data_IF_603383248840
#
_entry.id   IF_603383248840
#
_cell.length_a   1.000
_cell.length_b   1.000
_cell.length_c   1.000
_cell.angle_alpha   90.00
_cell.angle_beta   90.00
_cell.angle_gamma   90.00
#
_symmetry.space_group_name_H-M   'P 1'
#
loop_
_entity.id
_entity.type
_entity.pdbx_description
1 polymer ?
#
# COMPACT_ATOMS: atom_id res chain seq x y z
N UNK A 1 -2.82 5.93 24.50
CA UNK A 1 -1.06 6.28 24.49
C UNK A 1 -0.89 6.00 23.46
N UNK A 2 0.39 5.90 23.24
CA UNK A 2 1.11 5.60 22.20
C UNK A 2 1.31 6.90 20.39
N UNK A 3 0.98 6.10 19.89
CA UNK A 3 0.78 6.94 18.63
C UNK A 3 -0.73 8.14 18.66
N UNK A 4 -1.36 7.97 19.65
CA UNK A 4 -2.17 9.00 19.53
C UNK A 4 -1.64 10.16 20.56
N UNK A 5 -1.02 9.95 21.49
CA UNK A 5 0.04 11.22 22.49
C UNK A 5 0.97 11.25 21.62
N UNK A 6 1.52 11.02 20.93
CA UNK A 6 2.73 11.29 20.27
C UNK A 6 2.05 12.47 19.06
N UNK A 7 1.17 12.02 18.80
CA UNK A 7 0.07 12.61 17.61
C UNK A 7 -0.37 13.94 18.11
N UNK A 8 -1.46 14.16 18.88
CA UNK A 8 -1.63 14.95 19.71
C UNK A 8 -0.70 16.03 20.15
N UNK A 9 0.75 15.49 20.91
CA UNK A 9 1.43 16.56 21.08
C UNK A 9 2.28 17.22 19.69
N UNK A 10 2.23 16.65 18.32
CA UNK A 10 2.91 17.10 17.39
C UNK A 10 1.91 18.15 16.49
N UNK A 11 0.38 18.02 17.52
CA UNK A 11 -0.86 19.08 16.39
C UNK A 11 -1.19 18.20 15.42
N UNK A 12 -1.29 16.79 15.45
CA UNK A 12 -1.20 16.09 14.06
C UNK A 12 -2.71 15.45 14.41
N UNK A 13 -4.01 15.26 13.70
CA UNK A 13 -5.23 14.86 13.99
C UNK A 13 -4.99 13.44 13.50
N UNK A 14 -5.43 12.70 14.88
CA UNK A 14 -5.37 11.37 14.66
C UNK A 14 -6.76 10.72 15.88
N UNK A 15 -7.58 9.65 14.98
CA UNK A 15 -8.65 9.52 16.06
C UNK A 15 -8.57 7.96 16.34
N UNK A 16 -6.97 7.50 16.31
CA UNK A 16 -7.01 6.17 16.48
C UNK A 16 -6.20 6.46 17.58
N UNK A 17 -7.65 6.21 19.14
CA UNK A 17 -7.52 6.19 20.25
C UNK A 17 -7.21 4.94 21.41
N UNK A 18 -6.27 4.40 21.13
CA UNK A 18 -5.26 3.42 22.21
C UNK A 18 -5.19 3.96 24.02
N UNK A 19 -6.03 2.86 24.61
CA UNK A 19 -6.21 3.04 25.73
C UNK A 19 -5.71 1.22 26.72
N UNK A 20 -4.70 1.60 27.80
CA UNK A 20 -4.14 0.59 28.34
C UNK A 20 -4.52 0.54 29.78
N UNK A 21 -4.42 -0.53 30.58
CA UNK A 21 -5.49 -0.98 31.56
C UNK A 21 -4.53 -1.79 32.59
N UNK A 22 -3.77 -1.14 33.19
CA UNK A 22 -3.39 -2.29 34.63
C UNK A 22 -4.49 -3.15 34.99
N UNK A 23 -4.05 -4.59 34.51
CA UNK A 23 -5.72 -5.23 34.59
C UNK A 23 -5.57 -5.64 32.98
N UNK A 24 -7.53 -6.20 33.71
CA UNK A 24 -8.10 -7.52 32.25
C UNK A 24 -8.90 -6.09 31.71
N UNK A 25 -8.30 -5.63 30.10
CA UNK A 25 -9.00 -4.81 29.52
C UNK A 25 -10.02 -5.34 28.84
N UNK A 26 -10.23 -6.66 28.69
CA UNK A 26 -11.55 -7.35 28.14
C UNK A 26 -12.38 -6.96 28.99
N UNK A 27 -12.33 -7.42 30.00
CA UNK A 27 -13.51 -7.44 31.42
C UNK A 27 -14.04 -6.01 31.44
N UNK A 28 -12.73 -5.00 31.40
CA UNK A 28 -13.11 -3.43 32.13
C UNK A 28 -13.57 -3.22 30.43
N UNK A 29 -13.53 -3.10 29.51
CA UNK A 29 -14.35 -2.59 28.29
C UNK A 29 -15.76 -3.12 27.72
N UNK A 30 -16.04 -4.40 28.64
CA UNK A 30 -17.19 -4.88 28.35
C UNK A 30 -17.98 -4.06 29.37
N UNK A 31 -17.75 -3.86 30.63
CA UNK A 31 -17.98 -2.86 31.79
C UNK A 31 -18.38 -1.52 31.45
N UNK A 32 -17.57 -1.29 30.68
CA UNK A 32 -17.16 0.33 30.23
C UNK A 32 -18.09 0.44 29.06
N UNK A 33 -18.45 -0.63 28.00
CA UNK A 33 -19.92 -0.46 27.05
C UNK A 33 -20.79 -0.86 27.19
N UNK A 34 -20.66 -1.62 28.37
CA UNK A 34 -22.44 -1.91 29.42
C UNK A 34 -22.86 -0.68 29.66
N UNK A 35 -22.08 -0.30 30.26
CA UNK A 35 -22.49 1.18 31.25
C UNK A 35 -23.03 2.06 29.96
N UNK A 36 -22.53 2.26 28.60
CA UNK A 36 -22.68 3.61 28.16
C UNK A 36 -23.75 3.26 26.45
N UNK A 37 -24.08 1.89 26.51
CA UNK A 37 -24.88 0.85 25.87
C UNK A 37 -24.46 0.94 24.60
N UNK A 38 -22.49 0.71 24.47
CA UNK A 38 -22.14 0.47 23.49
C UNK A 38 -21.58 -0.41 22.81
N UNK A 39 -21.69 -0.65 21.52
CA UNK A 39 -20.87 -2.49 21.29
C UNK A 39 -18.77 -2.57 21.55
N UNK A 40 -19.24 -3.77 22.21
CA UNK A 40 -17.75 -4.23 22.23
C UNK A 40 -17.34 -5.41 21.27
N UNK A 41 -16.17 -5.66 20.80
CA UNK A 41 -15.72 -7.02 20.90
C UNK A 41 -14.29 -7.04 21.23
N UNK A 42 -14.02 -7.89 21.87
CA UNK A 42 -12.96 -8.98 22.12
C UNK A 42 -12.45 -9.39 21.96
N UNK A 43 -10.95 -9.96 21.93
CA UNK A 43 -9.71 -10.65 21.08
C UNK A 43 -9.03 -11.46 23.13
N UNK A 44 -9.61 -11.96 23.73
CA UNK A 44 -9.72 -12.86 25.05
C UNK A 44 -7.95 -13.34 24.46
N UNK A 45 -7.83 -13.84 23.78
CA UNK A 45 -6.08 -14.60 22.72
C UNK A 45 -5.34 -13.64 23.22
N UNK A 46 -5.57 -12.17 23.32
CA UNK A 46 -4.29 -10.65 23.13
C UNK A 46 -4.52 -9.89 24.19
N UNK A 47 -5.79 -10.09 24.88
CA UNK A 47 -5.68 -9.26 26.35
C UNK A 47 -6.52 -7.75 25.59
N UNK A 48 -7.16 -8.02 23.89
CA UNK A 48 -7.59 -6.31 23.36
C UNK A 48 -9.12 -6.39 23.57
N UNK A 49 -9.88 -5.47 23.59
CA UNK A 49 -11.09 -5.11 22.77
C UNK A 49 -11.47 -3.94 22.03
N UNK A 50 -11.89 -3.64 21.45
CA UNK A 50 -12.58 -2.89 20.85
C UNK A 50 -14.00 -2.21 20.98
N UNK A 51 -13.94 -1.14 21.69
CA UNK A 51 -15.59 -0.58 21.75
C UNK A 51 -15.99 0.08 20.56
N UNK A 52 -17.15 0.19 19.94
CA UNK A 52 -17.55 1.17 19.18
C UNK A 52 -18.58 1.99 19.75
N UNK A 53 -18.23 3.63 19.58
CA UNK A 53 -18.82 4.77 20.15
C UNK A 53 -20.30 4.87 19.40
N UNK A 54 -21.29 4.85 20.07
CA UNK A 54 -22.84 5.92 19.07
C UNK A 54 -22.31 6.69 17.85
N UNK A 55 -21.11 7.51 17.77
CA UNK A 55 -20.86 8.13 16.94
C UNK A 55 -19.92 7.72 15.53
N UNK A 56 -19.67 6.18 15.77
CA UNK A 56 -18.99 4.79 15.25
C UNK A 56 -17.51 5.03 15.58
N UNK A 57 -17.16 6.38 16.01
CA UNK A 57 -15.82 6.33 16.51
C UNK A 57 -15.08 4.99 17.49
N UNK A 58 -14.22 4.15 17.73
CA UNK A 58 -13.64 3.35 17.89
C UNK A 58 -12.64 3.43 19.00
N UNK A 59 -12.99 3.03 20.36
CA UNK A 59 -12.02 3.51 21.32
C UNK A 59 -11.18 1.50 21.41
N UNK A 60 -9.64 1.46 21.43
CA UNK A 60 -8.98 0.25 21.20
C UNK A 60 -8.46 -0.09 22.92
N UNK A 61 -8.99 -0.70 23.59
CA UNK A 61 -8.27 -1.19 25.04
C UNK A 61 -7.80 -2.50 24.78
N UNK A 62 -6.50 -2.28 25.88
CA UNK A 62 -5.11 -3.06 25.92
C UNK A 62 -4.90 -3.39 27.18
N UNK A 63 -4.95 -4.93 27.85
CA UNK A 63 -3.92 -4.92 28.85
C UNK A 63 -2.43 -4.64 29.25
N UNK A 64 -2.03 -3.97 29.85
CA UNK A 64 -1.00 -3.53 30.22
C UNK A 64 0.10 -4.92 30.49
N UNK A 65 1.41 -5.07 29.42
CA UNK A 65 1.74 -6.09 29.40
C UNK A 65 3.39 -6.53 28.95
N UNK A 66 3.68 -7.37 29.26
CA UNK A 66 5.79 -7.75 29.02
C UNK A 66 5.13 -8.71 27.53
N UNK A 67 6.42 -8.59 27.08
CA UNK A 67 6.49 -9.01 25.89
C UNK A 67 8.06 -9.95 26.03
N UNK A 68 7.97 -11.54 25.82
CA UNK A 68 9.07 -12.04 25.54
C UNK A 68 9.11 -12.88 24.53
N UNK A 69 10.67 -12.92 23.72
CA UNK A 69 10.77 -13.07 22.62
C UNK A 69 11.73 -14.35 23.42
N UNK A 70 11.21 -15.60 22.51
CA UNK A 70 12.12 -16.84 23.23
C UNK A 70 13.37 -16.85 22.13
N UNK A 71 13.06 -16.31 20.95
CA UNK A 71 14.35 -15.97 20.21
C UNK A 71 14.38 -14.75 19.13
N UNK A 72 15.42 -14.48 18.59
CA UNK A 72 15.36 -13.29 17.65
C UNK A 72 14.42 -13.34 16.31
N UNK A 73 13.55 -12.01 16.28
CA UNK A 73 12.36 -12.40 15.35
C UNK A 73 11.05 -13.50 15.77
N UNK A 74 11.30 -14.11 16.24
CA UNK A 74 9.88 -14.72 17.34
C UNK A 74 9.00 -14.19 17.66
N UNK A 75 7.52 -14.61 17.56
CA UNK A 75 6.51 -13.75 17.92
C UNK A 75 6.56 -13.96 19.87
N UNK A 76 6.36 -12.63 20.07
CA UNK A 76 6.30 -13.11 21.82
C UNK A 76 4.96 -13.41 22.31
N UNK A 77 5.74 -14.05 23.07
CA UNK A 77 4.66 -14.44 24.53
C UNK A 77 4.51 -13.46 25.34
N UNK A 78 3.21 -13.15 25.56
CA UNK A 78 2.54 -11.69 26.32
C UNK A 78 2.33 -12.34 28.00
N UNK A 79 2.53 -11.43 28.71
CA UNK A 79 2.37 -11.81 30.45
C UNK A 79 1.56 -10.19 31.09
N UNK A 80 0.75 -10.08 31.73
CA UNK A 80 0.25 -9.04 32.24
C UNK A 80 1.51 -8.48 32.76
N UNK A 81 0.81 -7.33 32.93
CA UNK A 81 2.18 -5.82 33.67
C UNK A 81 1.43 -5.11 33.88
N UNK A 82 2.70 -3.97 34.73
CA UNK A 82 2.42 -2.82 34.60
C UNK A 82 2.87 -1.62 33.61
N UNK A 83 2.02 -0.76 33.70
CA UNK A 83 2.65 0.49 32.47
C UNK A 83 3.80 0.76 32.16
N UNK A 84 4.69 1.12 33.08
CA UNK A 84 5.97 1.50 33.11
C UNK A 84 6.58 0.07 31.70
N UNK A 85 6.37 -0.91 32.26
CA UNK A 85 6.49 -2.37 31.26
C UNK A 85 6.08 -2.44 30.31
N UNK A 86 4.67 -2.20 29.77
CA UNK A 86 4.21 -2.17 29.13
C UNK A 86 5.01 -1.29 27.63
N UNK A 87 5.43 0.10 28.33
CA UNK A 87 5.90 0.85 27.53
C UNK A 87 7.07 0.52 27.37
N UNK A 88 8.03 0.23 28.06
CA UNK A 88 9.31 -0.25 27.91
C UNK A 88 9.40 -1.36 26.75
N UNK A 89 8.87 -2.26 26.56
CA UNK A 89 8.40 -3.41 25.04
C UNK A 89 8.17 -2.30 23.58
N UNK A 90 8.19 -1.13 23.50
CA UNK A 90 7.40 -0.60 22.50
C UNK A 90 8.81 0.01 21.73
N UNK A 91 8.61 0.26 20.45
CA UNK A 91 9.66 0.38 19.38
C UNK A 91 10.22 1.46 19.54
N UNK A 92 9.63 2.71 19.80
CA UNK A 92 10.64 3.96 20.05
C UNK A 92 9.79 4.86 21.33
N UNK A 93 10.49 5.87 22.04
CA UNK A 93 10.47 6.58 22.89
C UNK A 93 9.60 7.51 22.40
N UNK A 94 9.54 7.79 21.30
CA UNK A 94 7.89 8.42 20.89
C UNK A 94 6.95 8.16 20.88
N UNK A 95 6.69 6.95 20.83
CA UNK A 95 5.83 6.00 21.12
C UNK A 95 5.69 5.42 22.29
N UNK A 96 6.10 5.71 23.58
CA UNK A 96 5.88 5.55 24.78
C UNK A 96 5.27 6.39 25.65
N UNK A 97 4.67 7.60 25.04
CA UNK A 97 4.18 8.57 25.66
C UNK A 97 2.39 7.80 25.81
N UNK A 98 2.52 8.38 27.04
CA UNK A 98 0.54 8.42 27.89
C UNK A 98 0.38 9.38 28.20
N UNK A 99 -0.93 9.62 28.35
CA UNK A 99 -1.63 10.39 29.35
C UNK A 99 -2.71 9.64 29.94
N UNK A 100 -2.37 10.40 32.00
CA UNK A 100 -3.21 9.38 32.72
C UNK A 100 -4.74 9.90 32.69
N UNK A 101 -5.91 9.15 32.70
CA UNK A 101 -6.62 9.27 33.11
C UNK A 101 -7.34 9.11 33.91
N UNK A 102 -7.51 8.69 35.03
CA UNK A 102 -7.52 7.99 36.68
C UNK A 102 -7.46 9.52 37.27
N UNK A 103 -7.90 9.49 38.12
CA UNK A 103 -7.97 10.57 39.38
C UNK A 103 -7.32 10.32 40.26
N UNK A 104 -6.35 11.20 41.18
CA UNK A 104 -6.50 12.65 40.90
C UNK A 104 -5.50 12.85 39.93
N UNK A 105 -4.64 12.00 39.07
CA UNK A 105 -3.74 12.37 37.91
C UNK A 105 -4.41 12.66 36.44
N UNK A 106 -5.68 12.83 36.31
CA UNK A 106 -6.37 12.91 35.07
C UNK A 106 -5.45 14.10 34.44
N UNK A 107 -4.89 13.41 32.88
CA UNK A 107 -4.48 14.75 32.26
C UNK A 107 -2.84 14.95 32.18
N UNK A 108 -2.41 14.01 33.23
CA UNK A 108 -0.87 14.12 33.15
C UNK A 108 -0.19 13.27 31.95
N UNK A 109 0.75 13.72 31.60
CA UNK A 109 2.26 12.94 31.01
C UNK A 109 2.95 12.02 31.59
N UNK A 110 2.63 11.14 30.96
CA UNK A 110 3.68 10.09 31.18
C UNK A 110 4.44 9.59 30.68
N UNK A 111 5.60 10.12 30.95
CA UNK A 111 7.31 9.66 30.16
C UNK A 111 8.04 9.24 30.83
N UNK A 112 8.28 7.74 30.97
CA UNK A 112 9.32 7.18 31.07
C UNK A 112 10.52 7.34 30.53
N UNK A 113 10.95 7.33 29.74
CA UNK A 113 11.91 7.18 28.52
C UNK A 113 12.23 8.38 27.52
N UNK A 114 12.03 9.31 27.97
CA UNK A 114 12.66 10.64 27.19
C UNK A 114 11.76 10.86 26.15
N UNK A 115 10.59 10.23 25.58
CA UNK A 115 9.87 10.47 24.06
C UNK A 115 9.87 11.97 24.47
N UNK A 116 9.18 12.68 25.25
CA UNK A 116 8.69 14.21 24.47
C UNK A 116 10.44 15.10 24.16
N UNK A 117 11.11 14.90 24.99
CA UNK A 117 12.87 15.53 24.39
C UNK A 117 12.92 14.63 22.58
N UNK A 118 12.89 13.28 22.65
CA UNK A 118 13.03 13.02 21.07
C UNK A 118 11.92 13.96 20.59
N UNK A 119 11.07 13.30 20.62
CA UNK A 119 9.67 14.77 19.96
C UNK A 119 10.36 16.19 19.71
N UNK A 120 10.74 17.08 20.60
CA UNK A 120 10.96 18.24 20.37
C UNK A 120 12.58 18.07 19.29
N UNK A 121 13.09 17.35 19.81
CA UNK A 121 14.92 17.35 18.89
C UNK A 121 14.19 16.51 17.64
N UNK A 122 13.18 15.77 17.39
CA UNK A 122 13.19 15.17 15.99
C UNK A 122 13.52 13.93 15.88
N UNK A 123 13.56 13.19 17.09
CA UNK A 123 14.77 11.59 16.65
C UNK A 123 13.62 10.72 17.03
N UNK A 124 14.07 9.83 16.48
CA UNK A 124 13.62 8.03 16.61
C UNK A 124 14.59 7.61 17.11
N UNK A 125 14.51 7.39 18.37
CA UNK A 125 15.22 6.23 19.35
C UNK A 125 14.70 5.20 19.63
N UNK A 126 15.30 3.94 20.23
CA UNK A 126 15.14 3.05 20.37
C UNK A 126 15.03 2.74 21.91
N UNK A 127 14.15 2.03 22.53
CA UNK A 127 14.23 1.88 23.97
C UNK A 127 15.69 1.13 24.65
N UNK A 128 16.19 0.30 23.75
CA UNK A 128 17.31 -0.41 24.65
C UNK A 128 17.78 -1.02 22.98
N UNK A 129 19.46 -1.80 23.66
CA UNK A 129 20.55 -2.46 22.75
C UNK A 129 19.83 -3.51 21.76
N UNK A 130 18.61 -4.45 22.38
CA UNK A 130 18.54 -5.50 21.58
C UNK A 130 17.05 -5.19 20.80
N UNK A 131 16.62 -3.95 20.88
CA UNK A 131 15.14 -3.76 20.18
C UNK A 131 15.34 -4.35 18.85
N UNK A 132 16.42 -4.39 17.70
CA UNK A 132 15.94 -4.66 16.45
C UNK A 132 16.35 -5.86 16.06
N UNK A 133 17.45 -7.07 17.35
CA UNK A 133 17.66 -8.20 17.72
C UNK A 133 16.34 -9.18 17.75
N UNK A 134 15.49 -8.42 18.80
CA UNK A 134 14.38 -9.46 18.84
C UNK A 134 13.17 -9.21 18.00
N UNK A 135 13.01 -8.02 17.27
CA UNK A 135 12.63 -7.45 16.46
C UNK A 135 12.88 -6.96 15.44
N UNK A 136 13.61 -7.18 14.20
CA UNK A 136 13.95 -7.02 13.00
C UNK A 136 12.82 -5.94 12.32
N UNK A 137 11.69 -5.84 12.22
CA UNK A 137 10.84 -5.40 11.70
C UNK A 137 10.83 -3.80 12.23
N UNK A 138 11.21 -3.92 13.84
CA UNK A 138 11.50 -2.46 13.79
C UNK A 138 12.50 -1.37 13.38
N UNK A 139 13.28 -2.36 12.35
CA UNK A 139 14.39 -1.13 11.21
C UNK A 139 13.49 -0.34 10.30
N UNK A 140 12.47 -1.65 10.12
CA UNK A 140 11.47 -0.49 8.52
C UNK A 140 10.66 0.36 9.25
N UNK A 141 10.50 0.01 10.74
CA UNK A 141 9.71 0.73 11.29
C UNK A 141 10.09 2.16 11.84
N UNK A 142 11.61 2.19 12.24
CA UNK A 142 12.12 3.52 11.94
C UNK A 142 12.33 4.24 10.85
N UNK A 143 12.87 3.88 9.71
CA UNK A 143 12.59 4.90 8.66
C UNK A 143 11.38 4.82 8.08
N UNK A 144 10.32 3.99 8.44
CA UNK A 144 8.93 5.09 7.93
C UNK A 144 9.24 6.15 8.67
N UNK A 145 8.46 5.58 10.23
CA UNK A 145 8.61 7.00 11.14
C UNK A 145 9.46 8.29 10.69
N UNK A 146 10.26 7.82 10.96
CA UNK A 146 11.49 9.00 10.35
C UNK A 146 11.36 9.90 9.32
N UNK A 147 10.84 9.31 8.12
CA UNK A 147 10.23 9.66 6.99
C UNK A 147 8.78 10.37 6.93
N UNK A 148 7.86 10.16 7.89
CA UNK A 148 6.22 10.30 8.03
C UNK A 148 6.84 11.43 8.66
N UNK A 149 7.15 11.09 9.84
CA UNK A 149 7.58 12.65 10.76
C UNK A 149 8.06 13.90 10.58
N UNK A 150 8.97 13.23 9.06
CA UNK A 150 10.27 14.26 9.01
C UNK A 150 11.60 14.52 9.93
N UNK A 151 11.79 13.36 10.74
CA UNK A 151 12.60 13.03 11.99
C UNK A 151 13.85 12.00 11.49
N UNK A 152 15.00 12.91 12.17
CA UNK A 152 16.18 11.79 11.79
C UNK A 152 16.33 10.43 12.80
N UNK A 153 17.29 9.70 12.49
CA UNK A 153 17.65 8.28 13.06
C UNK A 153 18.63 9.04 14.24
N UNK A 154 18.42 8.43 14.94
CA UNK A 154 19.34 9.26 16.39
C UNK A 154 20.88 8.14 15.86
N UNK A 155 21.89 8.69 16.68
CA UNK A 155 22.84 8.12 16.05
C UNK A 155 23.41 6.93 16.53
N UNK A 156 22.69 6.42 18.21
CA UNK A 156 22.65 4.99 18.48
C UNK A 156 21.60 4.24 17.97
N UNK A 157 20.63 4.83 17.52
CA UNK A 157 19.70 3.89 16.90
C UNK A 157 20.40 3.52 15.51
N UNK A 158 20.81 4.33 14.80
CA UNK A 158 21.54 4.25 13.25
C UNK A 158 22.64 3.35 13.50
N UNK A 159 23.62 3.48 14.64
CA UNK A 159 24.54 2.40 14.91
C UNK A 159 23.66 0.96 15.42
N UNK A 160 22.71 0.56 16.10
CA UNK A 160 21.92 -0.33 16.24
C UNK A 160 21.41 -1.23 14.86
N UNK A 161 21.31 -0.57 14.17
CA UNK A 161 20.57 -0.86 13.30
C UNK A 161 21.31 -1.73 12.14
N UNK A 162 22.90 -0.66 12.01
CA UNK A 162 24.16 -1.18 11.53
C UNK A 162 24.88 -3.11 12.09
N UNK A 163 24.41 -2.99 13.36
CA UNK A 163 24.66 -3.93 14.50
C UNK A 163 23.80 -5.01 14.66
N UNK A 164 22.58 -4.65 14.10
CA UNK A 164 21.55 -5.97 13.99
C UNK A 164 21.73 -6.33 12.32
N UNK A 165 22.32 -5.63 11.57
CA UNK A 165 22.42 -6.35 9.74
C UNK A 165 23.16 -7.07 10.00
N UNK A 166 24.78 -6.57 10.39
CA UNK A 166 25.83 -6.90 10.32
C UNK A 166 25.84 -8.65 11.39
N UNK A 167 25.24 -8.69 12.37
CA UNK A 167 24.19 -9.98 13.06
C UNK A 167 23.75 -10.95 12.74
N UNK A 168 23.27 -10.48 11.52
CA UNK A 168 22.25 -11.47 10.65
C UNK A 168 21.15 -11.55 10.90
N UNK A 169 20.06 -10.30 12.04
CA UNK A 169 19.17 -10.46 12.58
C UNK A 169 17.76 -10.79 11.53
N UNK A 170 17.75 -10.07 10.57
CA UNK A 170 16.72 -10.50 9.21
C UNK A 170 16.89 -11.81 8.46
N UNK A 171 17.73 -12.93 9.12
CA UNK A 171 17.72 -13.95 8.65
C UNK A 171 16.90 -15.41 9.07
N UNK A 172 16.65 -14.51 10.30
CA UNK A 172 14.97 -15.18 11.12
C UNK A 172 13.48 -14.67 10.78
N UNK A 173 13.26 -14.05 9.57
CA UNK A 173 12.32 -13.04 9.93
C UNK A 173 11.76 -13.56 8.52
N UNK A 174 10.40 -14.37 9.25
CA UNK A 174 9.86 -14.71 8.37
C UNK A 174 9.24 -13.92 6.82
N UNK A 175 9.05 -14.50 5.82
CA UNK A 175 9.12 -13.65 4.58
C UNK A 175 7.77 -13.42 4.35
N UNK A 176 6.45 -13.91 4.69
CA UNK A 176 5.50 -13.09 5.33
C UNK A 176 5.56 -11.83 5.90
N UNK A 177 6.33 -11.69 7.36
CA UNK A 177 6.19 -10.70 7.80
C UNK A 177 7.29 -9.74 6.82
N UNK A 178 8.16 -9.79 6.32
CA UNK A 178 9.20 -9.18 5.23
C UNK A 178 8.21 -8.45 4.12
N UNK A 179 7.53 -9.46 3.62
CA UNK A 179 6.49 -8.83 2.68
C UNK A 179 5.55 -7.78 3.14
N UNK A 180 4.50 -7.90 4.01
CA UNK A 180 3.99 -7.00 4.67
C UNK A 180 4.80 -5.94 5.38
N UNK A 181 6.05 -6.01 5.81
CA UNK A 181 6.59 -4.88 5.83
C UNK A 181 6.68 -4.15 4.63
N UNK A 182 7.36 -4.63 3.63
CA UNK A 182 7.53 -4.16 2.29
C UNK A 182 6.40 -3.34 1.46
N UNK A 183 5.18 -4.22 1.66
CA UNK A 183 3.99 -3.35 1.43
C UNK A 183 3.70 -2.14 2.13
N UNK A 184 4.13 -2.21 3.37
CA UNK A 184 3.67 -1.06 4.19
C UNK A 184 4.44 0.18 3.83
N UNK A 185 5.59 -0.08 3.56
CA UNK A 185 6.74 0.85 3.06
C UNK A 185 6.51 1.28 2.01
N UNK A 186 5.98 0.93 0.90
CA UNK A 186 5.80 1.29 -0.47
C UNK A 186 4.18 1.93 -0.51
N UNK A 187 3.19 1.62 0.24
CA UNK A 187 2.07 2.56 0.91
C UNK A 187 2.19 3.66 1.46
N UNK A 188 3.30 3.78 1.91
CA UNK A 188 3.43 5.30 2.37
C UNK A 188 3.25 6.22 1.96
N UNK A 189 3.40 7.27 2.64
CA UNK A 189 3.16 9.11 1.67
C UNK A 189 4.37 9.11 0.87
N UNK A 190 6.13 8.92 1.29
CA UNK A 190 7.30 9.34 0.98
C UNK A 190 7.91 8.28 0.52
N UNK A 191 7.08 6.94 -0.27
CA UNK A 191 7.98 5.68 -0.71
C UNK A 191 9.53 5.61 -1.45
N UNK A 192 9.49 6.85 -1.96
CA UNK A 192 11.00 6.77 -2.42
C UNK A 192 12.06 7.48 -1.37
N UNK A 193 11.98 8.27 -0.66
CA UNK A 193 12.67 8.77 0.66
C UNK A 193 13.16 7.38 1.44
N UNK A 194 11.98 7.09 1.79
CA UNK A 194 12.02 5.41 2.38
C UNK A 194 13.02 4.19 1.71
N UNK A 195 12.80 3.98 0.17
CA UNK A 195 13.45 3.17 -0.15
C UNK A 195 15.05 3.21 -0.52
N UNK A 196 15.37 5.03 -0.65
CA UNK A 196 16.48 5.73 -0.66
C UNK A 196 17.49 5.16 0.47
N UNK A 197 16.96 5.58 2.08
CA UNK A 197 17.10 5.26 3.38
C UNK A 197 16.85 3.63 3.57
N UNK A 198 16.45 2.89 2.66
CA UNK A 198 16.63 1.10 2.70
C UNK A 198 17.91 1.18 2.04
N UNK A 199 17.80 1.61 1.33
CA UNK A 199 19.42 1.41 0.16
C UNK A 199 20.53 1.93 1.07
N UNK A 200 20.56 2.76 1.37
CA UNK A 200 21.82 3.63 2.83
C UNK A 200 22.58 2.68 3.43
N UNK A 201 21.81 1.19 4.02
CA UNK A 201 21.75 0.46 4.62
C UNK A 201 21.69 -1.02 3.95
N UNK A 202 21.69 -1.29 2.60
CA UNK A 202 21.82 -2.53 1.85
C UNK A 202 20.96 -3.23 2.39
N UNK A 203 19.52 -2.91 2.83
CA UNK A 203 18.29 -3.08 3.07
C UNK A 203 17.10 -3.84 1.74
N UNK A 204 17.54 -3.24 1.11
CA UNK A 204 16.92 -3.24 -0.46
C UNK A 204 17.21 -4.92 -0.78
N UNK A 205 18.56 -5.27 -0.52
CA UNK A 205 18.96 -6.40 -0.70
C UNK A 205 17.88 -8.08 -0.17
N UNK A 206 17.31 -7.58 1.00
CA UNK A 206 16.59 -8.22 1.84
C UNK A 206 14.95 -8.78 0.64
N UNK A 207 14.73 -7.63 -0.19
CA UNK A 207 13.53 -8.09 -1.06
C UNK A 207 14.78 -8.82 -2.30
N UNK A 208 15.72 -8.53 -2.91
CA UNK A 208 15.94 -9.34 -4.03
C UNK A 208 17.78 -8.60 -3.74
N UNK A 209 18.58 -9.77 -3.91
CA UNK A 209 19.86 -9.56 -3.90
C UNK A 209 20.44 -8.73 -5.11
N UNK A 210 20.00 -8.16 -5.97
CA UNK A 210 20.51 -7.15 -7.39
C UNK A 210 19.35 -5.47 -6.68
N UNK A 211 18.81 -5.93 -6.24
CA UNK A 211 18.07 -4.57 -5.88
C UNK A 211 18.94 -3.55 -5.10
N UNK A 212 19.26 -2.62 -6.60
CA UNK A 212 20.53 -1.63 -5.73
C UNK A 212 19.61 -0.05 -6.06
N UNK A 213 19.84 0.96 -5.06
CA UNK A 213 19.66 2.23 -5.81
C UNK A 213 20.24 2.45 -6.70
N UNK A 214 19.72 2.65 -7.94
CA UNK A 214 20.35 4.02 -9.30
C UNK A 214 19.68 4.85 -9.58
N UNK A 215 19.98 6.15 -10.29
CA UNK A 215 19.75 7.41 -10.72
C UNK A 215 18.47 6.89 -11.68
N UNK A 216 18.24 5.81 -12.71
CA UNK A 216 17.50 5.11 -13.10
C UNK A 216 16.12 5.09 -12.03
N UNK A 217 16.56 4.19 -10.93
CA UNK A 217 15.32 3.83 -10.18
C UNK A 217 14.72 5.28 -9.50
N UNK A 218 15.43 5.79 -8.97
CA UNK A 218 14.99 7.44 -8.41
C UNK A 218 14.31 8.44 -9.54
N UNK A 219 14.61 7.99 -10.90
CA UNK A 219 13.93 8.64 -11.81
C UNK A 219 12.70 8.47 -11.92
N UNK A 220 12.43 7.04 -11.85
CA UNK A 220 11.09 6.28 -12.45
C UNK A 220 10.21 6.34 -11.06
N UNK A 221 10.75 6.03 -9.77
CA UNK A 221 10.29 6.13 -8.22
C UNK A 221 9.52 7.97 -8.59
N UNK A 222 10.27 8.90 -8.79
CA UNK A 222 10.07 9.99 -8.67
C UNK A 222 8.95 10.55 -10.22
N UNK A 223 8.81 9.67 -10.65
CA UNK A 223 7.88 9.86 -12.03
C UNK A 223 6.57 9.40 -11.91
N UNK A 224 6.85 8.01 -10.75
CA UNK A 224 5.70 7.37 -10.51
C UNK A 224 4.64 7.95 -9.07
N UNK A 225 5.89 9.01 -8.64
CA UNK A 225 5.33 10.15 -7.68
C UNK A 225 4.02 10.86 -8.48
N UNK A 226 4.58 11.73 -9.27
CA UNK A 226 3.98 12.28 -10.30
C UNK A 226 2.60 11.81 -10.53
N UNK A 227 2.75 10.77 -11.34
CA UNK A 227 2.05 10.01 -12.17
C UNK A 227 0.87 9.33 -11.09
N UNK A 228 0.90 8.75 -10.00
CA UNK A 228 -0.22 8.81 -8.94
C UNK A 228 -0.81 9.98 -8.29
N UNK A 229 0.04 10.90 -8.29
CA UNK A 229 -0.77 12.52 -8.19
C UNK A 229 -1.72 13.11 -8.85
N UNK A 230 -1.07 12.89 -10.08
CA UNK A 230 -2.81 13.29 -11.51
C UNK A 230 -3.39 12.09 -11.73
N UNK A 231 -3.13 10.94 -11.21
CA UNK A 231 -4.56 9.41 -10.97
C UNK A 231 -5.71 10.26 -10.31
N UNK A 232 -5.03 10.36 -8.62
CA UNK A 232 -5.82 10.85 -7.82
C UNK A 232 -6.52 11.96 -8.23
N UNK A 233 -6.39 13.22 -8.85
CA UNK A 233 -6.57 14.45 -8.94
C UNK A 233 -7.73 13.95 -10.66
N UNK A 234 -7.68 12.81 -11.02
CA UNK A 234 -9.17 12.34 -11.89
C UNK A 234 -10.32 12.08 -11.15
N UNK A 235 -10.30 11.72 -9.69
CA UNK A 235 -11.39 11.41 -8.78
C UNK A 235 -11.93 10.41 -9.93
N UNK A 236 -11.09 9.10 -10.08
CA UNK A 236 -12.13 7.87 -10.91
C UNK A 236 -12.48 7.22 -9.34
N UNK A 237 -13.92 6.71 -9.31
CA UNK A 237 -14.55 5.63 -8.10
C UNK A 237 -13.40 4.35 -7.87
N UNK A 238 -12.40 4.23 -8.55
CA UNK A 238 -11.61 2.76 -8.49
C UNK A 238 -10.30 3.15 -7.35
N UNK A 239 -10.51 2.45 -6.32
CA UNK A 239 -9.06 2.60 -5.00
C UNK A 239 -8.09 2.07 -5.75
N UNK A 240 -7.11 3.03 -5.95
CA UNK A 240 -5.69 2.83 -6.40
C UNK A 240 -4.86 2.48 -5.12
N UNK A 241 -4.40 1.04 -5.40
CA UNK A 241 -3.14 0.43 -4.53
C UNK A 241 -1.99 0.61 -4.71
N UNK A 242 -1.04 1.86 -4.42
CA UNK A 242 -0.38 2.83 -4.99
C UNK A 242 0.86 2.16 -4.65
N UNK A 243 1.41 0.93 -3.21
CA UNK A 243 2.51 -0.02 -3.45
C UNK A 243 2.50 -0.94 -4.43
N UNK A 244 1.50 -1.22 -5.38
CA UNK A 244 1.12 -2.12 -6.36
C UNK A 244 1.92 -1.78 -7.63
N UNK A 245 2.10 0.23 -7.63
CA UNK A 245 2.93 0.79 -9.06
C UNK A 245 4.18 0.95 -8.35
N UNK A 246 4.33 0.80 -7.31
CA UNK A 246 5.91 1.15 -6.30
C UNK A 246 6.93 0.15 -6.76
N UNK A 247 6.00 -1.41 -6.39
CA UNK A 247 6.75 -2.45 -6.89
C UNK A 247 6.86 -3.08 -8.04
N UNK A 248 5.61 -2.56 -8.97
CA UNK A 248 6.41 -2.84 -10.84
C UNK A 248 7.65 -2.01 -10.89
N UNK A 249 7.50 -0.46 -10.19
CA UNK A 249 8.90 0.35 -10.40
C UNK A 249 10.57 -0.56 -9.66
N UNK A 250 10.10 -0.92 -9.10
CA UNK A 250 10.97 -1.86 -8.55
C UNK A 250 11.77 -3.20 -8.61
N UNK A 251 10.64 -3.76 -9.12
CA UNK A 251 10.92 -5.26 -9.62
C UNK A 251 11.23 -5.48 -11.56
N UNK A 252 11.16 -3.86 -11.98
CA UNK A 252 11.33 -3.35 -13.55
C UNK A 252 12.60 -3.01 -13.62
N UNK A 253 13.58 -2.93 -12.66
CA UNK A 253 15.07 -3.20 -12.43
C UNK A 253 15.63 -4.53 -12.27
N UNK A 254 14.46 -5.55 -12.44
CA UNK A 254 15.01 -7.15 -12.07
C UNK A 254 14.96 -7.61 -13.64
N UNK A 255 15.40 -8.70 -13.93
CA UNK A 255 15.44 -9.70 -14.72
C UNK A 255 14.57 -10.78 -14.39
N UNK A 256 13.57 -11.48 -15.64
CA UNK A 256 12.23 -11.72 -15.63
C UNK A 256 12.42 -13.07 -14.35
N UNK A 257 13.84 -13.97 -14.78
CA UNK A 257 13.75 -14.78 -13.40
C UNK A 257 13.87 -13.83 -12.01
N UNK A 258 14.35 -13.13 -11.75
CA UNK A 258 14.91 -12.63 -10.67
C UNK A 258 13.25 -12.32 -10.41
N UNK A 259 12.57 -11.23 -10.84
CA UNK A 259 11.03 -11.63 -10.35
C UNK A 259 10.58 -12.45 -9.63
N UNK A 260 10.73 -13.79 -10.85
CA UNK A 260 9.89 -14.85 -10.35
C UNK A 260 10.40 -15.63 -8.65
N UNK A 261 11.65 -15.70 -8.46
CA UNK A 261 12.62 -15.78 -7.20
C UNK A 261 12.04 -15.18 -6.53
N UNK A 262 12.06 -13.98 -7.02
CA UNK A 262 11.33 -12.67 -5.40
C UNK A 262 9.78 -13.07 -5.12
N UNK A 263 8.95 -13.24 -6.25
CA UNK A 263 7.81 -13.60 -5.72
C UNK A 263 7.42 -14.62 -4.96
N UNK A 264 8.05 -15.99 -5.43
CA UNK A 264 8.22 -17.51 -4.97
C UNK A 264 9.14 -17.03 -3.20
N UNK A 265 9.77 -16.11 -3.20
CA UNK A 265 10.56 -16.09 -2.03
C UNK A 265 10.10 -15.20 -0.90
N UNK A 266 9.36 -14.50 -1.27
CA UNK A 266 8.13 -13.41 -0.10
C UNK A 266 6.86 -14.04 -0.33
N UNK A 267 6.54 -15.22 -0.71
CA UNK A 267 5.12 -15.90 -0.71
C UNK A 267 4.00 -14.74 -0.76
N UNK A 268 3.97 -14.50 -2.02
CA UNK A 268 2.98 -13.73 -2.65
C UNK A 268 1.98 -14.70 -3.13
N UNK A 269 0.67 -14.45 -3.26
CA UNK A 269 -0.46 -14.76 -3.12
C UNK A 269 -0.26 -14.93 -4.68
N UNK A 270 -0.64 -16.27 -5.18
CA UNK A 270 0.08 -16.69 -6.45
C UNK A 270 -0.81 -16.29 -7.30
N UNK A 271 -1.83 -15.57 -7.16
CA UNK A 271 -3.16 -14.77 -8.29
C UNK A 271 -2.49 -13.74 -8.73
N UNK A 272 -1.60 -13.20 -7.43
CA UNK A 272 -1.64 -11.96 -7.19
C UNK A 272 -0.46 -12.05 -8.06
N UNK A 273 0.65 -12.84 -7.96
CA UNK A 273 2.32 -12.98 -8.78
C UNK A 273 2.29 -12.99 -9.98
N UNK A 274 0.83 -13.86 -10.50
CA UNK A 274 0.33 -14.32 -11.64
C UNK A 274 0.24 -12.92 -12.68
N UNK A 275 -0.88 -12.20 -11.94
CA UNK A 275 -1.47 -10.87 -12.71
C UNK A 275 -0.04 -10.07 -12.91
N UNK A 276 1.23 -9.70 -11.39
CA UNK A 276 1.70 -8.92 -11.84
C UNK A 276 3.24 -9.41 -12.99
N UNK A 277 3.34 -10.49 -12.84
CA UNK A 277 3.96 -10.95 -13.61
C UNK A 277 3.54 -10.78 -15.39
N UNK A 278 2.65 -11.05 -15.92
CA UNK A 278 1.63 -10.95 -16.98
C UNK A 278 1.76 -8.90 -17.36
N UNK A 279 1.06 -8.15 -16.40
CA UNK A 279 1.39 -6.57 -16.66
C UNK A 279 2.96 -6.98 -16.95
N UNK A 280 4.05 -6.94 -16.04
CA UNK A 280 5.48 -6.51 -16.47
C UNK A 280 6.14 -6.94 -17.87
N UNK A 281 5.75 -8.05 -18.11
CA UNK A 281 6.04 -8.62 -19.59
C UNK A 281 5.45 -7.85 -21.10
N UNK A 282 3.74 -7.50 -20.79
CA UNK A 282 3.74 -6.61 -21.43
C UNK A 282 3.72 -5.45 -21.66
N UNK A 283 3.97 -4.55 -20.44
CA UNK A 283 4.15 -3.25 -20.38
C UNK A 283 5.42 -2.82 -21.38
N UNK A 284 6.58 -3.41 -21.59
CA UNK A 284 7.52 -3.04 -22.60
C UNK A 284 7.08 -3.62 -23.69
N UNK A 285 5.95 -4.27 -24.09
CA UNK A 285 5.61 -4.44 -25.51
C UNK A 285 4.65 -3.02 -26.02
N UNK A 286 3.66 -2.97 -24.58
CA UNK A 286 3.10 -2.01 -24.92
C UNK A 286 3.47 -0.67 -25.17
N UNK A 287 4.48 -0.07 -24.67
CA UNK A 287 4.95 1.18 -24.69
C UNK A 287 5.91 1.07 -26.04
N UNK A 288 6.26 -0.13 -26.89
CA UNK A 288 7.03 -0.01 -27.66
C UNK A 288 5.61 -0.17 -28.91
N UNK A 289 4.95 -0.75 -29.08
CA UNK A 289 3.68 -0.36 -29.93
C UNK A 289 3.43 0.99 -29.47
N UNK A 290 3.01 1.42 -29.07
CA UNK A 290 2.76 3.06 -28.33
C UNK A 290 3.40 4.45 -29.10
N UNK A 291 5.15 3.59 -29.54
CA UNK A 291 5.95 4.20 -29.90
C UNK A 291 6.23 4.28 -31.21
N UNK A 292 5.70 3.19 -32.06
CA UNK A 292 5.76 2.66 -33.46
C UNK A 292 4.91 3.86 -34.24
N UNK A 293 3.67 4.36 -34.08
CA UNK A 293 2.80 4.94 -35.16
C UNK A 293 2.67 6.56 -34.18
N UNK A 294 2.80 7.63 -34.83
CA UNK A 294 2.47 9.13 -34.69
C UNK A 294 1.10 9.21 -34.70
N UNK A 295 0.16 8.31 -35.36
CA UNK A 295 -1.27 8.59 -35.39
C UNK A 295 -2.31 7.10 -35.05
N UNK A 296 -2.41 6.59 -34.15
CA UNK A 296 -2.89 5.80 -33.91
C UNK A 296 -4.75 5.85 -33.49
N UNK A 297 -5.32 5.09 -33.99
CA UNK A 297 -6.82 5.29 -34.19
C UNK A 297 -7.06 4.93 -32.27
N UNK A 298 -7.78 5.59 -31.56
CA UNK A 298 -8.45 5.55 -30.34
C UNK A 298 -8.99 4.31 -30.52
N UNK A 299 -9.61 3.10 -31.00
CA UNK A 299 -9.45 1.70 -31.28
C UNK A 299 -8.85 0.98 -31.06
N UNK A 300 -7.37 0.75 -31.76
CA UNK A 300 -5.97 0.55 -31.25
C UNK A 300 -5.48 0.26 -29.88
N UNK A 301 -6.15 2.31 -29.26
CA UNK A 301 -5.15 2.95 -27.79
C UNK A 301 -6.40 1.79 -27.17
N UNK A 302 -7.11 1.40 -27.14
CA UNK A 302 -8.67 0.73 -26.19
C UNK A 302 -8.05 -0.54 -26.32
N UNK A 303 -7.76 -1.26 -27.58
CA UNK A 303 -7.38 -2.94 -27.36
C UNK A 303 -5.97 -3.25 -26.49
N UNK A 304 -5.22 -2.42 -27.17
CA UNK A 304 -3.79 -2.11 -26.07
C UNK A 304 -3.96 -2.33 -24.87
N UNK A 305 -4.70 -1.33 -24.31
CA UNK A 305 -4.84 -0.67 -22.55
C UNK A 305 -5.98 -1.66 -21.88
N UNK A 306 -7.37 -1.87 -22.39
CA UNK A 306 -8.67 -2.12 -21.88
C UNK A 306 -8.01 -3.82 -20.83
N UNK A 307 -7.23 -3.91 -20.94
CA UNK A 307 -6.97 -5.37 -20.18
C UNK A 307 -5.93 -5.42 -18.99
N UNK A 308 -5.32 -3.64 -18.86
CA UNK A 308 -4.59 -3.53 -17.89
C UNK A 308 -4.99 -2.71 -16.56
N UNK A 309 -5.04 -3.01 -15.21
CA UNK A 309 -5.67 -2.28 -14.05
C UNK A 309 -5.18 -1.22 -14.17
N UNK A 310 -5.59 -0.14 -13.44
CA UNK A 310 -5.46 1.12 -13.17
C UNK A 310 -4.00 0.98 -12.75
N UNK A 311 -3.39 0.48 -11.85
CA UNK A 311 -1.81 0.32 -11.45
C UNK A 311 -0.70 0.02 -12.30
N UNK A 312 -1.16 -0.47 -13.33
CA UNK A 312 -0.36 -0.71 -14.66
C UNK A 312 -0.54 0.26 -15.24
N UNK A 313 -1.32 1.15 -15.71
CA UNK A 313 -1.92 2.27 -16.64
C UNK A 313 -0.60 3.05 -15.78
N UNK A 314 -0.65 3.38 -14.73
CA UNK A 314 -0.28 4.54 -13.63
C UNK A 314 1.43 4.35 -13.70
N UNK A 315 1.99 2.65 -13.70
CA UNK A 315 3.33 2.48 -14.19
C UNK A 315 3.73 3.12 -15.65
N UNK A 316 2.86 2.78 -16.98
CA UNK A 316 3.32 2.88 -17.81
C UNK A 316 3.19 4.72 -18.17
N UNK A 317 2.08 5.73 -17.18
CA UNK A 317 2.61 6.77 -17.59
C UNK A 317 4.04 7.08 -16.86
N UNK A 318 4.08 6.50 -15.81
CA UNK A 318 5.47 6.97 -15.51
C UNK A 318 7.14 6.69 -16.12
N UNK A 319 6.41 5.76 -16.90
CA UNK A 319 7.70 5.09 -17.80
C UNK A 319 7.89 5.56 -19.33
N UNK A 320 6.48 6.18 -19.25
CA UNK A 320 6.44 7.13 -21.10
C UNK A 320 7.33 7.47 -21.35
N UNK A 321 8.39 7.35 -22.42
CA UNK A 321 9.75 8.01 -23.05
C UNK A 321 8.86 9.58 -23.52
N UNK A 322 7.65 9.71 -23.76
CA UNK A 322 7.10 11.05 -24.66
C UNK A 322 5.63 10.73 -24.40
N UNK A 323 5.72 12.94 -24.52
CA UNK A 323 3.98 13.37 -23.95
C UNK A 323 3.17 12.76 -24.95
N UNK A 324 3.45 11.99 -26.19
CA UNK A 324 1.97 11.43 -26.83
C UNK A 324 1.47 10.30 -26.34
N UNK A 325 2.76 9.54 -25.98
CA UNK A 325 2.74 8.27 -25.19
C UNK A 325 1.82 8.29 -23.68
N UNK A 326 1.76 9.78 -23.40
CA UNK A 326 1.10 9.77 -21.78
C UNK A 326 -0.29 10.42 -22.56
N UNK A 327 -0.53 11.40 -23.15
CA UNK A 327 -1.94 11.84 -23.74
C UNK A 327 -2.74 10.65 -24.12
N UNK A 328 -2.23 9.38 -24.84
CA UNK A 328 -2.66 8.27 -25.14
C UNK A 328 -3.17 7.72 -23.70
N UNK A 329 -2.58 7.53 -22.84
CA UNK A 329 -2.63 6.91 -21.72
C UNK A 329 -3.95 7.45 -20.54
N UNK A 330 -3.69 9.21 -20.83
CA UNK A 330 -4.87 9.96 -20.04
C UNK A 330 -6.06 10.05 -20.93
N UNK A 331 -5.99 9.93 -22.51
CA UNK A 331 -7.12 9.62 -22.95
C UNK A 331 -8.15 8.29 -23.16
N UNK A 332 -7.19 7.64 -22.69
CA UNK A 332 -7.91 6.00 -22.74
C UNK A 332 -8.64 6.14 -21.34
N UNK A 333 -7.99 6.36 -20.36
CA UNK A 333 -8.18 6.84 -18.95
C UNK A 333 -9.70 7.93 -18.97
N UNK A 334 -9.00 8.46 -19.52
CA UNK A 334 -10.35 9.64 -19.33
C UNK A 334 -11.57 9.85 -20.11
N UNK A 335 -11.29 9.23 -21.52
CA UNK A 335 -12.55 9.35 -22.30
C UNK A 335 -12.69 7.79 -22.88
N UNK A 336 -11.85 6.97 -23.10
CA UNK A 336 -11.80 5.64 -24.00
C UNK A 336 -12.82 4.49 -23.03
N UNK A 337 -11.93 4.54 -22.08
CA UNK A 337 -12.65 3.44 -21.09
C UNK A 337 -13.86 3.20 -21.45
N UNK A 338 -14.75 4.40 -21.32
CA UNK A 338 -16.38 5.05 -20.89
C UNK A 338 -16.85 4.32 -22.11
N UNK A 339 -16.07 4.60 -23.30
CA UNK A 339 -17.27 4.38 -24.78
C UNK A 339 -17.71 3.26 -24.54
N UNK A 340 -18.58 3.13 -24.76
CA UNK A 340 -19.11 1.48 -25.14
C UNK A 340 -20.51 1.64 -25.94
N UNK A 341 -20.82 1.07 -26.98
CA UNK A 341 -21.74 1.05 -28.02
C UNK A 341 -22.75 0.69 -26.95
N UNK A 342 -23.88 1.42 -27.81
CA UNK A 342 -25.52 1.87 -26.84
C UNK A 342 -25.81 -0.20 -27.17
N UNK A 343 -26.18 -0.58 -28.59
CA UNK A 343 -26.54 -1.80 -28.98
C UNK A 343 -25.97 -2.93 -28.69
N UNK A 344 -26.49 -3.75 -27.19
CA UNK A 344 -26.14 -5.04 -26.75
C UNK A 344 -26.32 -6.80 -27.79
N UNK A 345 -26.27 -7.73 -27.05
CA UNK A 345 -25.92 -8.99 -27.58
C UNK A 345 -27.52 -9.24 -27.68
N UNK A 346 -28.51 -8.53 -26.71
CA UNK A 346 -29.55 -9.27 -26.79
C UNK A 346 -30.54 -8.51 -27.74
N UNK A 347 -29.99 -6.95 -28.42
CA UNK A 347 -30.64 -6.35 -29.49
C UNK A 347 -30.21 -7.07 -31.05
N UNK A 348 -28.64 -7.38 -31.13
CA UNK A 348 -28.43 -8.86 -32.31
C UNK A 348 -29.20 -9.72 -32.20
N UNK A 349 -30.13 -10.23 -31.23
CA UNK A 349 -31.03 -10.73 -31.29
C UNK A 349 -32.37 -10.85 -32.03
N UNK A 350 -32.42 -9.31 -31.58
CA UNK A 350 -33.67 -8.58 -31.67
C UNK A 350 -33.73 -8.23 -33.47
N UNK A 351 -32.69 -8.32 -33.82
CA UNK A 351 -32.52 -7.99 -35.39
C UNK A 351 -32.02 -9.31 -36.03
N UNK A 352 -32.44 -10.52 -35.64
CA UNK A 352 -32.25 -11.79 -36.56
C UNK A 352 -31.35 -12.34 -36.38
N UNK A 353 -29.80 -12.14 -35.60
CA UNK A 353 -29.00 -12.66 -35.97
C UNK A 353 -28.91 -13.73 -34.60
N UNK A 354 -28.29 -15.25 -34.79
CA UNK A 354 -28.62 -16.24 -33.81
C UNK A 354 -27.21 -16.06 -33.18
N UNK A 355 -27.28 -16.49 -31.84
CA UNK A 355 -26.27 -16.37 -31.00
C UNK A 355 -25.16 -17.19 -30.97
N UNK A 356 -23.60 -16.69 -31.20
CA UNK A 356 -22.84 -17.35 -31.68
C UNK A 356 -21.55 -16.19 -31.43
N UNK A 357 -20.05 -16.51 -32.02
CA UNK A 357 -18.92 -16.48 -31.64
C UNK A 357 -19.23 -14.64 -32.73
N UNK A 358 -19.65 -14.96 -33.90
CA UNK A 358 -19.83 -13.82 -34.36
C UNK A 358 -20.77 -12.56 -33.65
N UNK A 359 -21.24 -12.63 -32.75
CA UNK A 359 -21.11 -11.22 -31.79
C UNK A 359 -21.05 -10.75 -30.98
N UNK A 360 -19.65 -11.20 -30.42
CA UNK A 360 -18.18 -10.57 -30.00
C UNK A 360 -17.64 -9.95 -31.30
N UNK A 361 -17.58 -10.48 -32.90
CA UNK A 361 -16.65 -9.76 -33.60
C UNK A 361 -17.41 -8.47 -34.18
N UNK A 362 -19.29 -8.68 -33.49
CA UNK A 362 -19.95 -7.05 -34.31
C UNK A 362 -19.89 -5.82 -33.27
N UNK A 363 -19.77 -6.50 -31.85
CA UNK A 363 -19.97 -5.48 -30.92
C UNK A 363 -18.05 -5.31 -30.47
N UNK A 364 -17.05 -5.69 -30.92
CA UNK A 364 -15.79 -5.16 -31.21
C UNK A 364 -15.92 -4.41 -32.02
N UNK A 365 -16.20 -4.77 -33.45
CA UNK A 365 -16.42 -3.58 -34.54
C UNK A 365 -17.02 -2.24 -34.35
N UNK A 366 -18.69 -2.42 -33.56
CA UNK A 366 -19.35 -1.03 -32.70
C UNK A 366 -18.67 -0.58 -32.16
N UNK A 367 -17.84 -1.08 -30.91
CA UNK A 367 -17.13 -0.41 -30.81
C UNK A 367 -15.97 0.48 -30.81
N UNK A 368 -14.96 -0.45 -31.94
CA UNK A 368 -14.24 0.09 -32.98
C UNK A 368 -14.97 1.85 -33.75
N UNK A 369 -15.77 1.72 -34.57
CA UNK A 369 -16.68 2.86 -34.68
C UNK A 369 -16.80 3.85 -33.93
N UNK A 370 -17.74 3.00 -33.09
CA UNK A 370 -17.76 4.38 -31.61
C UNK A 370 -16.59 5.24 -31.30
N UNK A 371 -15.75 4.75 -30.88
CA UNK A 371 -14.20 4.86 -30.77
C UNK A 371 -13.43 5.82 -31.63
N UNK A 372 -13.33 5.72 -32.72
CA UNK A 372 -12.89 6.02 -33.78
C UNK A 372 -13.98 7.30 -34.33
N UNK A 373 -14.83 7.53 -33.61
CA UNK A 373 -15.88 8.64 -34.52
C UNK A 373 -16.48 8.28 -35.37
N UNK A 374 -16.75 7.37 -36.26
CA UNK A 374 -17.28 6.80 -37.05
C UNK A 374 -18.90 6.39 -37.23
N UNK A 375 -19.36 6.10 -35.56
CA UNK A 375 -21.01 6.11 -35.42
C UNK A 375 -21.14 6.49 -34.28
N UNK A 376 -22.01 7.30 -34.09
CA UNK A 376 -22.29 8.75 -32.85
C UNK A 376 -23.78 8.16 -32.71
N UNK A 377 -24.10 7.39 -33.10
CA UNK A 377 -25.93 7.40 -32.78
C UNK A 377 -26.28 6.26 -32.61
N UNK A 378 -27.02 5.29 -32.20
CA UNK A 378 -27.83 4.21 -31.87
C UNK A 378 -28.15 3.90 -33.81
N UNK A 379 -28.81 4.41 -34.07
CA UNK A 379 -29.38 4.40 -35.54
C UNK A 379 -27.60 4.34 -36.54
N UNK A 380 -26.88 5.31 -36.47
CA UNK A 380 -25.55 4.58 -37.45
C UNK A 380 -25.46 3.28 -36.61
N UNK A 381 -25.05 2.52 -35.49
CA UNK A 381 -25.08 1.58 -34.77
C UNK A 381 -25.77 0.12 -35.63
N UNK A 382 -26.70 0.57 -35.49
CA UNK A 382 -28.05 -0.35 -36.71
C UNK A 382 -27.69 -0.40 -37.71
N UNK A 383 -27.25 0.72 -38.76
CA UNK A 383 -26.68 0.93 -40.14
C UNK A 383 -25.33 0.07 -40.24
N UNK A 384 -24.46 -0.05 -39.09
CA UNK A 384 -23.12 -0.80 -39.47
C UNK A 384 -23.64 -2.27 -39.01
N UNK A 385 -24.65 -2.59 -38.14
CA UNK A 385 -24.69 -4.17 -38.25
C UNK A 385 -25.17 -4.48 -39.54
N UNK A 386 -26.41 -3.71 -39.79
CA UNK A 386 -26.55 -4.30 -41.16
C UNK A 386 -25.84 -4.23 -42.48
N UNK A 387 -25.32 -3.36 -41.94
CA UNK A 387 -23.77 -3.65 -43.27
C UNK A 387 -22.51 -4.89 -43.36
N UNK A 388 -22.95 -5.09 -42.15
CA UNK A 388 -21.56 -6.01 -41.41
C UNK A 388 -22.35 -7.21 -41.51
N UNK A 389 -23.98 -7.51 -41.32
CA UNK A 389 -24.79 -9.10 -41.64
C UNK A 389 -24.31 -9.10 -43.21
N UNK A 390 -24.22 -8.10 -44.17
CA UNK A 390 -24.64 -8.55 -45.61
C UNK A 390 -23.22 -8.52 -45.93
N UNK A 391 -22.20 -8.71 -45.48
CA UNK A 391 -20.79 -9.04 -45.89
C UNK A 391 -20.58 -10.55 -45.10
N UNK A 392 -21.29 -10.83 -44.41
CA UNK A 392 -20.52 -12.16 -43.75
C UNK A 392 -21.84 -13.18 -44.24
#
# INVERSE_FOLDING_TARGET
MGGFVRDLLLGISNLDIDLVVEGNATIFAKTFAKQQKWRVKTHDRFGTATVICSDRQKLDFASARTEHYEYPAALPTVKQSSIKKDLYRRDFTINTLAICLNHPKFGELIDFYGGQRDLHGKTIRVLHSLSFIEDPTRVFRAIRFAQRLNFRLGKETTTLIKSAISMGAFQRLSKSRLLNETILLLSAETPRKILQQLAEFDLLKLIHQKLQWSLTLAHTLKASEKALKWYTSLHLDQPMNSWVVYWMVLMDTLPNKAIQDTHQRLQFPQQQAKKLRLIGRRTSSVIRQLSKHRKQKPSDIHRMLCEFPDEALVFLMAKAPSETIKRHLSAFLTTYRHIHPTLNGTDLKRMGLKPGPQFRGILDKLLDGRLNGEVKTESDERNMIKQLIKTT
#
